data_IF_566522279860
#
_entry.id   IF_566522279860
#
_cell.length_a   1.000
_cell.length_b   1.000
_cell.length_c   1.000
_cell.angle_alpha   90.00
_cell.angle_beta   90.00
_cell.angle_gamma   90.00
#
_symmetry.space_group_name_H-M   'P 1'
#
loop_
_entity.id
_entity.type
_entity.pdbx_description
1 polymer ?
#
# COMPACT_ATOMS: atom_id res chain seq x y z
N UNK A 1 -4.35 6.10 17.38
CA UNK A 1 -3.64 7.68 16.79
C UNK A 1 -2.85 8.20 17.25
N UNK A 2 -3.48 8.80 18.70
CA UNK A 2 -2.61 10.21 19.42
C UNK A 2 -1.21 9.35 20.03
N UNK A 3 -1.22 8.38 20.16
CA UNK A 3 0.63 8.03 20.45
C UNK A 3 0.90 7.84 19.09
N UNK A 4 0.78 7.34 17.79
CA UNK A 4 1.56 7.44 16.94
C UNK A 4 2.17 8.71 16.29
N UNK A 5 1.14 9.61 16.52
CA UNK A 5 1.57 11.05 16.61
C UNK A 5 2.67 11.42 17.41
N UNK A 6 2.44 11.34 18.55
CA UNK A 6 3.60 11.50 20.02
C UNK A 6 5.35 11.00 19.08
N UNK A 7 5.13 9.83 19.05
CA UNK A 7 6.51 9.26 18.28
C UNK A 7 6.99 10.31 17.47
N UNK A 8 6.11 10.33 16.14
CA UNK A 8 5.95 11.31 14.78
C UNK A 8 6.40 12.61 15.09
N UNK A 9 6.34 13.16 16.04
CA UNK A 9 6.59 14.72 16.39
C UNK A 9 7.83 14.72 16.30
N UNK A 10 8.95 14.33 16.92
CA UNK A 10 10.49 14.82 16.46
C UNK A 10 10.77 14.89 15.38
N UNK A 11 10.42 14.09 14.34
CA UNK A 11 10.77 14.03 12.89
C UNK A 11 9.76 14.49 12.06
N UNK A 12 9.72 15.63 12.35
CA UNK A 12 8.39 16.21 11.45
C UNK A 12 8.98 16.78 10.43
N UNK A 13 10.24 17.42 10.81
CA UNK A 13 10.81 17.91 9.49
C UNK A 13 10.85 17.21 8.36
N UNK A 14 11.36 16.07 8.92
CA UNK A 14 11.69 14.71 7.52
C UNK A 14 10.18 14.61 7.20
N UNK A 15 9.68 13.98 7.85
CA UNK A 15 7.79 13.95 7.32
C UNK A 15 7.48 15.00 6.70
N UNK A 16 7.55 16.32 6.55
CA UNK A 16 7.45 17.54 6.04
C UNK A 16 8.04 17.21 4.49
N UNK A 17 9.68 16.93 4.18
CA UNK A 17 10.30 16.80 3.51
C UNK A 17 9.94 15.11 2.52
N UNK A 18 9.32 14.18 3.43
CA UNK A 18 8.86 13.04 2.69
C UNK A 18 7.51 13.54 1.79
N UNK A 19 6.70 14.42 2.06
CA UNK A 19 5.70 14.69 1.90
C UNK A 19 5.52 15.99 0.72
N UNK A 20 6.35 16.36 0.95
CA UNK A 20 7.18 18.02 -0.31
C UNK A 20 7.95 16.70 -1.76
N UNK A 21 8.39 15.56 -1.20
CA UNK A 21 8.94 15.06 -2.27
C UNK A 21 7.90 14.11 -2.91
N UNK A 22 7.06 13.50 -2.40
CA UNK A 22 5.96 12.85 -2.78
C UNK A 22 5.26 13.75 -3.85
N UNK A 23 4.53 15.15 -3.25
CA UNK A 23 4.14 16.07 -3.99
C UNK A 23 4.79 16.03 -5.10
N UNK A 24 6.28 16.47 -5.03
CA UNK A 24 6.95 16.57 -6.47
C UNK A 24 6.92 15.39 -7.58
N UNK A 25 7.51 14.41 -6.71
CA UNK A 25 6.90 13.15 -7.58
C UNK A 25 6.16 12.60 -8.60
N UNK A 26 4.81 12.84 -7.53
CA UNK A 26 3.34 12.41 -8.14
C UNK A 26 2.98 13.66 -8.84
N UNK A 27 3.17 14.87 -8.54
CA UNK A 27 2.88 15.95 -9.74
C UNK A 27 3.75 15.53 -11.21
N UNK A 28 4.49 15.59 -11.05
CA UNK A 28 5.74 15.37 -12.40
C UNK A 28 5.58 14.08 -12.78
N UNK A 29 4.88 13.12 -12.39
CA UNK A 29 4.41 11.80 -12.79
C UNK A 29 2.99 11.66 -13.72
N UNK A 30 2.51 12.89 -13.26
CA UNK A 30 0.86 13.13 -13.93
C UNK A 30 1.52 14.37 -15.07
N UNK A 31 2.79 14.69 -15.13
CA UNK A 31 2.72 15.51 -16.83
C UNK A 31 2.96 14.44 -18.09
N UNK A 32 3.31 13.08 -17.63
CA UNK A 32 3.67 11.73 -18.67
C UNK A 32 2.82 11.94 -19.22
N UNK A 33 1.25 11.47 -19.06
CA UNK A 33 0.33 11.39 -20.05
C UNK A 33 -0.32 12.84 -20.82
N UNK A 34 0.54 14.04 -20.02
CA UNK A 34 -0.29 15.19 -20.94
C UNK A 34 0.72 15.77 -22.16
N UNK A 35 1.91 15.53 -21.82
CA UNK A 35 3.30 15.27 -22.62
C UNK A 35 2.92 14.48 -24.14
N UNK A 36 2.76 13.23 -23.45
CA UNK A 36 2.37 12.27 -24.40
C UNK A 36 1.44 12.44 -25.48
N UNK A 37 -0.01 13.19 -24.92
CA UNK A 37 -1.24 13.41 -25.38
C UNK A 37 -0.70 14.93 -26.62
N UNK A 38 0.46 15.70 -26.28
CA UNK A 38 0.49 16.98 -26.92
C UNK A 38 1.37 15.87 -28.07
N UNK A 39 2.34 15.29 -27.91
CA UNK A 39 2.87 14.28 -28.45
C UNK A 39 2.11 13.83 -29.89
N UNK A 40 0.87 12.97 -29.95
CA UNK A 40 -0.61 12.88 -30.53
C UNK A 40 -0.72 13.43 -31.37
N UNK A 41 -1.57 14.79 -30.62
CA UNK A 41 -2.33 15.79 -31.17
C UNK A 41 -1.35 16.52 -31.86
N UNK A 42 -0.20 16.88 -31.57
CA UNK A 42 0.46 18.20 -32.47
C UNK A 42 1.31 17.67 -33.56
N UNK A 43 1.81 16.27 -33.87
CA UNK A 43 2.82 15.50 -34.28
C UNK A 43 2.11 14.49 -35.27
N UNK A 44 1.34 13.50 -34.35
CA UNK A 44 0.89 11.93 -35.25
C UNK A 44 -0.43 12.70 -36.04
N UNK A 45 -1.15 13.52 -35.33
CA UNK A 45 -2.41 13.79 -35.97
C UNK A 45 -2.38 14.87 -36.93
N UNK A 46 -2.00 15.88 -37.07
CA UNK A 46 -1.35 16.89 -38.25
C UNK A 46 0.11 17.04 -38.12
N UNK A 47 0.90 15.91 -38.80
CA UNK A 47 2.46 15.86 -39.35
C UNK A 47 3.20 17.20 -40.09
N UNK A 48 1.81 17.78 -40.70
CA UNK A 48 2.50 18.85 -41.70
C UNK A 48 2.10 19.82 -41.55
N UNK A 49 0.97 20.16 -40.51
CA UNK A 49 0.39 21.61 -40.15
C UNK A 49 1.19 22.34 -38.65
N UNK A 50 1.83 23.10 -38.73
CA UNK A 50 2.03 23.86 -37.11
C UNK A 50 0.44 24.52 -36.61
N UNK A 51 0.42 24.66 -34.99
CA UNK A 51 -0.52 24.94 -34.54
C UNK A 51 -1.02 26.32 -34.96
N UNK A 52 -0.46 27.37 -36.07
CA UNK A 52 -0.66 27.89 -36.67
C UNK A 52 -1.27 27.89 -38.13
N UNK A 53 -1.38 26.54 -38.54
CA UNK A 53 -1.68 25.79 -40.24
C UNK A 53 -0.61 26.61 -40.61
N UNK A 54 0.63 26.40 -40.96
CA UNK A 54 1.30 26.64 -41.78
C UNK A 54 2.47 24.87 -41.98
N UNK A 55 2.41 24.95 -43.28
CA UNK A 55 3.41 24.18 -43.44
C UNK A 55 4.65 23.46 -42.79
N UNK A 56 4.66 22.62 -41.94
CA UNK A 56 6.20 22.30 -41.25
C UNK A 56 7.18 21.61 -42.44
N UNK A 57 8.30 22.43 -42.17
CA UNK A 57 9.37 21.85 -42.79
C UNK A 57 9.74 20.53 -41.87
N UNK A 58 10.62 19.36 -42.73
CA UNK A 58 11.08 18.41 -42.07
C UNK A 58 11.98 18.24 -40.81
N UNK A 59 12.78 19.25 -40.66
CA UNK A 59 13.63 19.90 -39.54
C UNK A 59 12.91 20.49 -38.45
N UNK A 60 12.14 21.16 -39.14
CA UNK A 60 11.00 21.91 -38.03
C UNK A 60 10.18 20.78 -37.19
N UNK A 61 9.89 19.86 -37.67
CA UNK A 61 9.09 18.81 -37.32
C UNK A 61 9.95 18.00 -36.59
N UNK A 62 11.05 17.38 -36.88
CA UNK A 62 12.11 16.36 -35.95
C UNK A 62 12.37 17.16 -35.02
N UNK A 63 12.81 18.33 -35.02
CA UNK A 63 12.74 19.45 -33.81
C UNK A 63 11.80 19.29 -32.94
N UNK A 64 10.47 19.56 -33.65
CA UNK A 64 9.35 19.92 -32.71
C UNK A 64 8.66 18.04 -31.17
N UNK A 65 9.04 17.01 -32.09
CA UNK A 65 9.41 15.90 -31.61
C UNK A 65 10.71 15.69 -30.69
N UNK A 66 11.63 15.92 -31.06
CA UNK A 66 13.15 15.84 -29.99
C UNK A 66 12.38 16.97 -28.73
N UNK A 67 12.30 17.84 -28.67
CA UNK A 67 12.01 19.00 -27.63
C UNK A 67 10.75 18.11 -27.06
N UNK A 68 9.58 17.53 -27.13
CA UNK A 68 8.91 16.93 -26.23
C UNK A 68 9.17 16.07 -26.30
N UNK A 69 10.00 14.55 -26.08
CA UNK A 69 10.86 13.52 -25.90
C UNK A 69 12.01 14.17 -25.13
N UNK A 70 12.06 15.34 -24.86
CA UNK A 70 13.40 15.60 -24.22
C UNK A 70 12.88 16.05 -22.80
N UNK A 71 11.56 16.66 -22.89
CA UNK A 71 10.62 17.25 -22.06
C UNK A 71 9.95 16.05 -20.92
N UNK A 72 9.91 15.15 -22.04
CA UNK A 72 9.35 13.91 -21.51
C UNK A 72 10.62 12.77 -20.44
N UNK A 73 11.63 12.86 -21.20
CA UNK A 73 12.86 12.44 -20.19
C UNK A 73 13.54 13.39 -18.82
N UNK A 74 12.74 14.46 -19.14
CA UNK A 74 13.27 15.43 -18.17
C UNK A 74 12.67 15.44 -17.21
N UNK A 75 11.28 15.44 -17.27
CA UNK A 75 9.85 15.15 -16.18
C UNK A 75 10.40 13.92 -15.72
N UNK A 76 10.23 12.61 -16.25
CA UNK A 76 10.20 11.24 -15.87
C UNK A 76 11.56 11.30 -14.88
N UNK A 77 13.07 12.05 -15.08
CA UNK A 77 13.66 11.80 -14.62
C UNK A 77 14.07 12.80 -13.07
N UNK A 78 12.86 14.04 -13.17
CA UNK A 78 12.60 14.36 -12.35
C UNK A 78 11.70 13.88 -10.95
N UNK A 79 10.72 13.42 -11.94
CA UNK A 79 10.13 12.16 -10.67
C UNK A 79 10.69 11.24 -9.86
N UNK A 80 11.92 10.39 -10.75
CA UNK A 80 12.29 9.52 -10.75
C UNK A 80 13.52 9.95 -8.98
N UNK A 81 14.50 10.93 -9.57
CA UNK A 81 15.05 11.39 -8.64
C UNK A 81 13.96 11.53 -7.37
N UNK A 82 12.98 12.23 -7.46
CA UNK A 82 12.32 13.08 -5.74
C UNK A 82 11.66 11.76 -5.49
N UNK A 83 11.32 10.90 -6.15
CA UNK A 83 11.39 8.68 -5.79
C UNK A 83 12.18 8.45 -4.96
N UNK A 84 13.33 8.33 -5.61
CA UNK A 84 14.55 8.06 -4.94
C UNK A 84 14.80 8.85 -3.28
N UNK A 85 14.53 10.38 -3.67
CA UNK A 85 14.62 10.75 -2.10
C UNK A 85 13.56 10.85 -0.55
N UNK A 86 12.52 10.93 -1.48
CA UNK A 86 11.23 10.40 -0.78
C UNK A 86 11.63 8.86 -0.22
N UNK A 87 11.79 7.83 -0.80
CA UNK A 87 11.66 6.45 -0.62
C UNK A 87 12.93 6.34 0.51
N UNK A 88 14.14 7.00 0.44
CA UNK A 88 15.22 7.43 1.23
C UNK A 88 14.88 8.05 2.71
N UNK A 89 14.03 9.22 2.49
CA UNK A 89 13.44 10.30 3.59
C UNK A 89 12.52 9.02 4.94
N UNK A 90 11.79 8.15 3.86
CA UNK A 90 10.68 7.82 4.28
C UNK A 90 11.17 6.51 5.15
N UNK A 91 12.41 5.60 4.99
CA UNK A 91 13.07 4.56 5.30
C UNK A 91 13.46 5.31 6.77
N UNK A 92 14.11 6.08 6.52
CA UNK A 92 14.59 6.45 7.56
C UNK A 92 13.89 7.29 8.71
N UNK A 93 12.52 8.07 8.52
CA UNK A 93 11.18 7.60 9.54
C UNK A 93 10.86 6.75 10.29
N UNK A 94 10.81 5.23 9.02
CA UNK A 94 10.63 4.21 9.73
C UNK A 94 11.16 3.07 10.58
N UNK A 95 12.78 3.44 10.20
CA UNK A 95 13.82 3.30 11.14
C UNK A 95 14.31 4.25 12.49
N UNK A 96 13.72 5.31 12.44
CA UNK A 96 14.21 6.30 13.23
C UNK A 96 13.02 5.61 14.69
N UNK A 97 11.86 5.63 14.19
CA UNK A 97 10.29 5.57 14.61
C UNK A 97 10.71 4.23 15.34
N UNK A 98 10.92 3.05 14.41
CA UNK A 98 10.93 1.75 14.94
C UNK A 98 11.59 1.66 16.18
N UNK A 99 13.04 2.43 16.28
CA UNK A 99 13.68 2.03 17.10
C UNK A 99 13.25 2.97 18.44
N UNK A 100 12.63 4.09 18.27
CA UNK A 100 12.01 4.86 19.44
C UNK A 100 10.74 3.93 20.38
N UNK A 101 9.93 3.26 19.28
CA UNK A 101 8.89 2.56 20.34
C UNK A 101 9.59 1.64 20.17
N UNK A 102 10.29 0.78 19.73
CA UNK A 102 10.69 -0.31 20.53
C UNK A 102 11.67 -0.38 21.75
N UNK A 103 12.45 0.38 21.85
CA UNK A 103 13.09 0.73 22.97
C UNK A 103 12.22 1.66 24.32
N UNK A 104 11.05 2.51 24.17
CA UNK A 104 10.40 3.15 24.95
C UNK A 104 9.05 1.71 25.58
N UNK A 105 8.99 0.74 24.23
CA UNK A 105 8.17 -0.54 24.83
C UNK A 105 8.95 -1.15 25.43
N UNK A 106 10.15 -1.42 25.45
CA UNK A 106 11.01 -2.25 26.12
C UNK A 106 10.96 -1.70 27.42
N UNK A 107 11.54 -0.60 27.80
CA UNK A 107 11.75 0.35 29.04
C UNK A 107 10.40 -0.14 29.64
N UNK A 108 9.24 0.31 28.97
CA UNK A 108 7.89 0.20 30.09
C UNK A 108 7.61 -1.24 30.14
N UNK A 109 7.80 -1.92 29.61
CA UNK A 109 7.73 -3.37 29.87
C UNK A 109 8.62 -3.71 31.20
N UNK A 110 9.60 -3.66 31.45
CA UNK A 110 11.15 -3.18 32.07
C UNK A 110 10.76 -2.71 33.21
N UNK A 111 10.00 -1.84 33.65
CA UNK A 111 9.22 -1.07 34.65
C UNK A 111 7.92 -1.49 34.85
N UNK A 112 7.06 -2.21 34.88
CA UNK A 112 6.19 -3.06 34.87
C UNK A 112 6.03 -4.25 36.94
N UNK A 113 5.26 -4.73 37.65
CA UNK A 113 5.28 -5.19 38.76
C UNK A 113 6.03 -6.37 37.89
N UNK A 114 6.69 -7.36 38.86
CA UNK A 114 6.48 -8.53 39.09
C UNK A 114 5.55 -9.59 38.41
N UNK A 115 4.57 -9.21 39.10
CA UNK A 115 3.33 -9.92 39.25
C UNK A 115 2.62 -10.08 37.23
N UNK A 116 3.61 -8.71 36.90
CA UNK A 116 2.28 -8.89 35.70
C UNK A 116 3.35 -9.72 34.61
N UNK A 117 4.77 -9.70 35.19
CA UNK A 117 5.50 -10.36 34.11
C UNK A 117 5.47 -11.95 34.35
N UNK A 118 5.26 -12.52 35.41
CA UNK A 118 4.70 -14.18 36.03
C UNK A 118 3.70 -14.39 35.15
N UNK A 119 2.56 -13.54 34.32
CA UNK A 119 1.96 -14.46 33.87
C UNK A 119 1.73 -14.10 32.27
N UNK A 120 3.24 -13.47 32.24
CA UNK A 120 2.84 -13.17 30.41
C UNK A 120 4.64 -13.61 30.17
N UNK A 121 4.51 -14.58 29.38
CA UNK A 121 6.17 -15.46 29.02
C UNK A 121 6.62 -14.50 28.14
N UNK A 122 8.33 -13.75 28.81
CA UNK A 122 8.61 -12.95 28.43
C UNK A 122 8.69 -12.98 26.75
N UNK A 123 9.20 -13.93 26.01
CA UNK A 123 8.83 -14.21 24.85
C UNK A 123 7.83 -13.41 23.85
N UNK A 124 6.46 -13.50 24.43
CA UNK A 124 4.99 -12.75 23.92
C UNK A 124 5.18 -11.39 24.05
N UNK A 125 5.86 -10.75 25.34
CA UNK A 125 6.42 -9.23 25.02
C UNK A 125 7.40 -8.84 24.01
N UNK A 126 8.01 -9.56 24.13
CA UNK A 126 9.12 -9.53 22.55
C UNK A 126 8.30 -9.39 21.01
N UNK A 127 7.37 -10.45 20.98
CA UNK A 127 6.76 -10.66 19.83
C UNK A 127 5.70 -9.72 19.34
N UNK A 128 4.85 -9.02 20.76
CA UNK A 128 3.83 -8.09 20.44
C UNK A 128 4.56 -6.98 20.40
N UNK A 129 6.14 -6.29 20.92
CA UNK A 129 6.56 -5.32 20.67
C UNK A 129 7.00 -5.23 18.91
N UNK A 130 7.63 -6.71 18.32
CA UNK A 130 8.15 -6.45 17.39
C UNK A 130 7.14 -6.44 15.96
N UNK A 131 5.96 -7.47 16.50
CA UNK A 131 4.46 -7.28 15.52
C UNK A 131 4.24 -5.39 15.69
N UNK A 132 4.05 -4.93 16.58
CA UNK A 132 3.57 -4.05 16.84
C UNK A 132 5.16 -2.48 15.91
N UNK A 133 5.75 -2.91 16.11
CA UNK A 133 7.04 -1.78 15.14
C UNK A 133 6.68 -2.09 13.69
N UNK A 134 6.71 -3.36 13.45
CA UNK A 134 6.32 -3.71 11.89
C UNK A 134 5.40 -3.35 11.67
N UNK A 135 3.90 -3.27 12.66
CA UNK A 135 2.74 -2.66 11.81
C UNK A 135 2.45 -1.39 11.45
N UNK A 136 3.11 -0.54 12.48
CA UNK A 136 3.60 0.79 12.73
C UNK A 136 4.35 1.57 11.65
N UNK A 137 5.48 0.61 11.19
CA UNK A 137 6.20 0.74 9.49
C UNK A 137 5.87 0.72 8.51
N UNK A 138 4.66 -0.11 8.53
CA UNK A 138 4.13 -0.20 7.16
C UNK A 138 3.03 0.74 6.83
N UNK A 139 2.56 1.01 8.17
CA UNK A 139 1.58 2.03 8.36
C UNK A 139 2.16 3.40 7.95
N UNK A 140 2.90 3.82 8.21
CA UNK A 140 3.73 5.20 7.79
C UNK A 140 4.13 5.00 6.61
N UNK A 141 4.65 3.91 5.98
CA UNK A 141 5.23 3.88 4.59
C UNK A 141 4.01 3.90 3.64
N UNK A 142 2.76 3.22 3.88
CA UNK A 142 1.58 3.24 3.19
C UNK A 142 0.45 4.92 3.04
N UNK A 143 0.73 5.24 4.31
CA UNK A 143 0.75 6.57 4.03
C UNK A 143 0.85 7.78 3.34
N UNK A 144 2.00 7.78 3.70
CA UNK A 144 3.62 9.06 2.60
C UNK A 144 3.15 7.67 1.16
N UNK A 145 3.61 7.21 1.18
CA UNK A 145 3.61 6.53 -0.52
C UNK A 145 2.11 6.66 -0.92
N UNK A 146 1.47 5.96 -0.54
CA UNK A 146 0.10 5.65 -1.07
C UNK A 146 -1.20 6.64 -0.65
N UNK A 147 -1.57 6.57 0.07
CA UNK A 147 -2.59 7.59 0.78
C UNK A 147 -2.32 8.81 0.24
N UNK A 148 -1.03 9.43 0.67
CA UNK A 148 -0.82 10.72 0.36
C UNK A 148 -0.41 11.04 -1.01
N UNK A 149 0.01 10.04 -2.31
CA UNK A 149 0.20 9.73 -3.83
C UNK A 149 -1.64 10.54 -4.24
N UNK A 150 -2.16 9.58 -3.83
CA UNK A 150 -4.02 9.52 -4.02
C UNK A 150 -4.56 10.72 -4.10
N UNK A 151 -3.90 11.74 -2.96
CA UNK A 151 -4.59 12.61 -2.61
C UNK A 151 -4.14 13.90 -3.50
N UNK A 152 -2.37 14.17 -3.47
CA UNK A 152 -1.88 15.06 -4.92
C UNK A 152 -2.66 14.56 -6.22
N UNK A 153 -2.91 13.33 -6.60
CA UNK A 153 -3.60 12.90 -7.74
C UNK A 153 -5.19 13.23 -7.89
N UNK A 154 -5.73 13.41 -6.77
CA UNK A 154 -7.33 13.51 -7.27
C UNK A 154 -6.93 15.39 -7.32
N UNK A 155 -6.65 15.86 -6.53
CA UNK A 155 -5.89 17.54 -6.50
C UNK A 155 -5.68 18.01 -8.26
N UNK A 156 -4.30 17.27 -8.54
CA UNK A 156 -4.06 17.56 -10.14
C UNK A 156 -5.02 16.92 -10.94
N UNK A 157 -5.51 15.91 -10.87
CA UNK A 157 -6.70 15.62 -12.28
C UNK A 157 -7.95 16.05 -11.94
N UNK A 158 -8.48 16.88 -10.42
CA UNK A 158 -9.38 17.79 -10.69
C UNK A 158 -9.52 19.21 -11.08
N UNK A 159 -7.97 19.84 -11.24
CA UNK A 159 -7.70 21.17 -11.78
C UNK A 159 -8.04 20.63 -13.23
N UNK A 160 -6.99 19.75 -13.46
CA UNK A 160 -7.44 19.22 -15.23
C UNK A 160 -8.33 18.96 -15.99
N UNK A 161 -8.92 18.11 -15.44
CA UNK A 161 -10.38 17.90 -15.83
C UNK A 161 -11.32 19.20 -16.01
N UNK A 162 -11.44 19.97 -15.03
CA UNK A 162 -11.88 21.16 -15.35
C UNK A 162 -11.56 22.20 -16.35
N UNK A 163 -9.99 22.30 -16.27
CA UNK A 163 -9.74 22.73 -17.60
C UNK A 163 -9.87 22.36 -18.94
N UNK A 164 -10.23 21.20 -19.10
CA UNK A 164 -11.15 20.44 -20.69
C UNK A 164 -12.31 20.51 -20.24
N UNK A 165 -13.25 19.83 -19.70
CA UNK A 165 -14.33 19.94 -19.78
C UNK A 165 -14.98 19.77 -18.08
N UNK A 166 -15.72 20.72 -18.06
CA UNK A 166 -16.43 20.55 -16.64
C UNK A 166 -17.10 19.74 -16.29
N UNK A 167 -17.91 19.00 -17.07
CA UNK A 167 -18.66 18.00 -17.19
C UNK A 167 -18.55 16.39 -16.68
N UNK A 168 -16.31 16.47 -17.15
CA UNK A 168 -15.52 15.87 -16.45
C UNK A 168 -15.34 14.98 -15.03
N UNK A 169 -15.58 15.82 -14.28
CA UNK A 169 -15.72 15.90 -13.00
C UNK A 169 -16.59 14.85 -12.29
N UNK A 170 -17.89 15.39 -12.80
CA UNK A 170 -19.26 14.54 -12.00
C UNK A 170 -19.32 13.19 -12.19
N UNK A 171 -18.78 12.85 -13.31
CA UNK A 171 -18.53 11.50 -14.10
C UNK A 171 -17.40 10.97 -13.17
N UNK A 172 -16.01 11.58 -12.77
CA UNK A 172 -15.24 10.75 -12.14
C UNK A 172 -15.64 10.50 -10.84
N UNK A 173 -16.65 11.39 -10.16
CA UNK A 173 -16.94 11.49 -8.76
C UNK A 173 -18.00 10.19 -8.10
N UNK A 174 -19.01 10.01 -9.66
CA UNK A 174 -20.00 9.17 -9.91
C UNK A 174 -19.11 7.92 -9.82
N UNK A 175 -18.29 7.90 -10.76
CA UNK A 175 -17.75 6.33 -11.21
C UNK A 175 -16.73 5.97 -9.71
N UNK A 176 -15.67 7.12 -9.01
CA UNK A 176 -15.22 6.80 -8.24
C UNK A 176 -15.52 6.23 -7.08
N UNK A 177 -16.93 6.45 -6.77
CA UNK A 177 -18.12 6.65 -5.32
C UNK A 177 -18.31 5.10 -5.85
N UNK A 178 -19.18 5.38 -6.91
CA UNK A 178 -19.59 3.32 -7.44
C UNK A 178 -18.18 2.32 -7.18
N UNK A 179 -17.23 2.39 -7.42
CA UNK A 179 -16.22 1.82 -7.27
C UNK A 179 -15.92 1.96 -5.72
N UNK A 180 -15.66 2.60 -5.17
CA UNK A 180 -15.50 2.59 -3.55
C UNK A 180 -16.26 2.23 -2.64
N UNK A 181 -17.78 2.25 -3.09
CA UNK A 181 -19.28 1.36 -3.07
C UNK A 181 -19.00 -0.29 -2.86
N UNK A 182 -18.56 -0.55 -4.37
CA UNK A 182 -18.53 -2.02 -4.49
C UNK A 182 -17.12 -2.76 -3.65
N UNK A 183 -16.23 -2.24 -3.48
CA UNK A 183 -14.87 -2.38 -3.45
C UNK A 183 -15.20 -2.70 -1.91
N UNK A 184 -16.35 -1.20 -1.29
CA UNK A 184 -16.30 -1.38 0.66
C UNK A 184 -17.33 -2.99 0.77
N UNK A 185 -18.60 -3.28 -0.14
CA UNK A 185 -19.29 -4.09 0.41
C UNK A 185 -18.25 -5.71 0.21
N UNK A 186 -17.63 -6.03 -0.62
CA UNK A 186 -17.00 -7.27 -1.24
C UNK A 186 -15.61 -7.44 -0.09
N UNK A 187 -15.02 -6.15 0.49
CA UNK A 187 -13.90 -6.05 1.84
C UNK A 187 -14.68 -6.47 2.89
N UNK A 188 -15.82 -6.20 3.25
CA UNK A 188 -16.74 -6.78 4.48
C UNK A 188 -16.74 -8.42 4.40
N UNK A 189 -17.15 -8.89 3.15
CA UNK A 189 -16.83 -10.36 3.00
C UNK A 189 -15.48 -10.68 3.32
N UNK A 190 -14.35 -10.54 2.95
CA UNK A 190 -13.07 -10.75 2.62
C UNK A 190 -12.32 -10.73 3.94
N UNK A 191 -12.73 -9.71 4.82
CA UNK A 191 -12.75 -9.34 6.45
C UNK A 191 -12.95 -10.07 7.26
N UNK A 192 -14.15 -11.04 6.98
CA UNK A 192 -14.82 -12.23 7.44
C UNK A 192 -14.56 -12.89 7.74
N UNK A 193 -14.09 -13.34 6.54
CA UNK A 193 -12.93 -14.87 6.42
C UNK A 193 -11.57 -14.78 6.79
N UNK A 194 -11.17 -13.71 6.79
CA UNK A 194 -9.59 -13.27 7.27
C UNK A 194 -9.89 -13.77 9.02
N UNK A 195 -11.10 -12.86 9.54
CA UNK A 195 -11.44 -13.02 10.70
C UNK A 195 -11.14 -14.38 11.47
N UNK A 196 -12.24 -15.33 10.41
CA UNK A 196 -12.04 -17.00 10.52
C UNK A 196 -10.75 -17.68 10.29
N UNK A 197 -9.92 -17.10 9.42
CA UNK A 197 -8.14 -17.92 9.12
C UNK A 197 -7.61 -17.00 10.29
N UNK A 198 -7.62 -15.90 10.81
CA UNK A 198 -6.82 -15.66 12.32
C UNK A 198 -7.43 -16.55 13.37
N UNK A 199 -8.78 -17.11 13.54
CA UNK A 199 -9.08 -17.81 14.62
C UNK A 199 -8.41 -19.33 14.60
N UNK A 200 -8.36 -19.93 13.20
CA UNK A 200 -8.13 -21.42 12.91
C UNK A 200 -6.85 -21.62 13.50
N UNK A 201 -6.28 -20.10 12.44
CA UNK A 201 -4.82 -20.21 12.74
C UNK A 201 -4.00 -20.02 14.05
N UNK A 202 -4.83 -19.70 14.87
CA UNK A 202 -4.19 -19.50 16.19
C UNK A 202 -4.50 -20.81 16.59
N UNK A 203 -6.36 -21.31 16.79
CA UNK A 203 -6.00 -22.53 17.40
C UNK A 203 -5.51 -23.61 17.02
N UNK A 204 -5.18 -23.53 15.72
CA UNK A 204 -3.80 -24.87 15.13
C UNK A 204 -2.50 -24.22 15.60
N UNK A 205 -1.77 -23.23 15.95
CA UNK A 205 -0.51 -23.09 16.71
C UNK A 205 -0.76 -23.45 17.49
N UNK A 206 -1.69 -23.20 18.96
CA UNK A 206 -1.96 -23.22 20.06
C UNK A 206 -1.91 -25.15 20.16
N UNK A 207 -2.88 -25.78 19.21
CA UNK A 207 -2.79 -26.97 19.78
C UNK A 207 -1.42 -27.66 18.88
N UNK A 208 -0.75 -27.40 18.01
CA UNK A 208 0.29 -27.82 17.79
C UNK A 208 1.57 -27.86 18.92
N UNK A 209 1.57 -26.53 19.59
CA UNK A 209 2.22 -26.10 20.37
C UNK A 209 2.13 -27.32 21.81
N UNK A 210 0.85 -27.51 21.98
CA UNK A 210 0.63 -28.52 23.23
C UNK A 210 1.45 -29.83 22.78
N UNK A 211 0.51 -30.62 21.52
CA UNK A 211 0.85 -31.66 21.04
C UNK A 211 2.68 -31.72 21.42
N UNK A 212 3.01 -30.78 20.62
CA UNK A 212 5.06 -30.77 20.51
C UNK A 212 5.42 -30.98 22.09
N UNK A 213 4.60 -30.13 23.08
CA UNK A 213 5.15 -29.99 24.78
C UNK A 213 4.60 -31.05 25.15
N UNK A 214 3.61 -32.22 24.76
CA UNK A 214 3.47 -33.29 25.13
C UNK A 214 3.50 -34.37 24.24
N UNK A 215 4.79 -34.79 23.79
CA UNK A 215 5.42 -35.30 22.67
C UNK A 215 5.83 -36.47 23.24
N UNK A 216 6.12 -36.86 24.14
CA UNK A 216 6.26 -38.05 25.15
C UNK A 216 5.11 -38.86 25.47
N UNK A 217 4.01 -38.17 25.83
CA UNK A 217 2.71 -39.00 25.96
C UNK A 217 1.93 -39.10 24.94
N UNK A 218 2.10 -38.48 23.51
CA UNK A 218 1.61 -38.85 22.64
C UNK A 218 1.99 -40.15 21.81
N UNK A 219 4.04 -39.92 22.23
CA UNK A 219 3.68 -41.62 21.45
C UNK A 219 4.12 -42.58 22.39
N UNK A 220 4.22 -42.36 23.71
CA UNK A 220 4.52 -43.85 24.25
C UNK A 220 2.68 -43.97 24.59
N UNK A 221 1.43 -43.35 24.55
CA UNK A 221 0.18 -43.74 24.13
C UNK A 221 -0.04 -44.50 22.85
N UNK A 222 0.64 -44.81 22.16
CA UNK A 222 0.39 -44.60 20.36
C UNK A 222 -0.53 -43.65 19.60
N UNK A 223 -0.49 -42.65 20.29
CA UNK A 223 -1.80 -41.50 19.85
C UNK A 223 -1.27 -40.74 18.71
N UNK A 224 -0.12 -41.09 17.76
CA UNK A 224 0.75 -40.20 16.77
C UNK A 224 -0.04 -39.79 15.99
N UNK A 225 -0.57 -40.91 15.06
CA UNK A 225 -1.44 -40.75 13.71
C UNK A 225 -2.83 -39.75 14.14
N UNK A 226 -3.72 -40.17 15.62
CA UNK A 226 -4.76 -39.66 15.59
C UNK A 226 -4.48 -37.88 15.78
N UNK A 227 -3.65 -37.40 16.27
CA UNK A 227 -2.73 -36.29 16.39
C UNK A 227 -2.73 -35.61 15.01
N UNK A 228 -1.80 -36.29 14.62
CA UNK A 228 -1.39 -35.77 13.41
C UNK A 228 -2.65 -35.68 11.88
N UNK A 229 -3.78 -36.37 12.00
CA UNK A 229 -4.98 -36.35 11.59
C UNK A 229 -5.96 -35.36 11.93
N UNK A 230 -5.49 -34.75 13.58
CA UNK A 230 -6.43 -34.04 14.02
C UNK A 230 -6.01 -32.41 13.04
N UNK A 231 -4.37 -32.13 13.30
CA UNK A 231 -4.12 -31.05 12.87
C UNK A 231 -4.10 -31.24 11.21
N UNK A 232 -4.05 -32.28 10.81
CA UNK A 232 -4.30 -31.90 9.12
C UNK A 232 -5.29 -31.58 8.92
N UNK A 233 -6.44 -31.85 9.46
CA UNK A 233 -7.88 -31.64 9.57
C UNK A 233 -7.82 -30.13 9.37
N UNK A 234 -7.53 -29.12 11.02
CA UNK A 234 -7.13 -28.06 10.89
C UNK A 234 -7.00 -27.40 9.85
N UNK A 235 -5.53 -27.64 9.43
CA UNK A 235 -4.69 -27.13 7.89
C UNK A 235 -5.52 -27.90 7.06
N UNK A 236 -6.21 -28.74 6.37
CA UNK A 236 -7.17 -27.99 5.59
C UNK A 236 -8.59 -27.45 5.65
N UNK A 237 -8.91 -27.41 6.85
CA UNK A 237 -9.89 -25.98 7.21
C UNK A 237 -9.36 -24.50 6.40
N UNK A 238 -7.86 -24.37 7.05
CA UNK A 238 -7.37 -23.31 7.12
C UNK A 238 -7.50 -23.02 5.47
N UNK A 239 -6.84 -24.11 4.91
CA UNK A 239 -6.74 -23.88 3.28
C UNK A 239 -7.83 -23.92 1.99
N UNK A 240 -9.17 -24.37 3.07
CA UNK A 240 -10.33 -23.92 2.33
C UNK A 240 -10.70 -22.87 2.50
N UNK A 241 -10.32 -21.96 3.71
CA UNK A 241 -11.20 -20.80 4.11
C UNK A 241 -9.65 -19.53 3.26
N UNK A 242 -8.86 -19.94 3.25
CA UNK A 242 -7.69 -19.27 2.47
C UNK A 242 -7.97 -19.49 0.44
N UNK A 243 -8.35 -20.27 0.06
CA UNK A 243 -9.03 -20.40 -1.16
C UNK A 243 -9.99 -19.43 -1.41
N UNK A 244 -10.88 -19.73 -0.83
CA UNK A 244 -12.72 -18.60 -0.50
C UNK A 244 -11.56 -17.17 -0.71
N UNK A 245 -11.25 -16.88 0.07
CA UNK A 245 -10.23 -15.39 0.27
C UNK A 245 -9.73 -15.24 -1.01
N UNK A 246 -8.88 -16.14 -1.34
CA UNK A 246 -8.15 -15.68 -2.71
C UNK A 246 -9.26 -15.85 -3.87
N UNK A 247 -10.39 -16.30 -4.13
CA UNK A 247 -11.75 -16.65 -4.88
C UNK A 247 -12.30 -14.68 -4.68
N UNK A 248 -12.64 -14.99 -3.62
CA UNK A 248 -13.46 -13.29 -3.17
C UNK A 248 -12.10 -11.96 -3.43
N UNK A 249 -11.01 -11.89 -3.55
CA UNK A 249 -10.30 -11.13 -3.77
C UNK A 249 -9.53 -11.07 -5.17
N UNK A 250 -9.71 -12.00 -5.87
CA UNK A 250 -9.91 -12.18 -7.85
C UNK A 250 -11.52 -12.07 -8.14
N UNK A 251 -12.42 -12.12 -7.67
CA UNK A 251 -13.70 -11.12 -8.27
C UNK A 251 -13.47 -10.08 -8.25
N UNK A 252 -13.23 -9.53 -6.81
CA UNK A 252 -13.00 -7.59 -6.45
C UNK A 252 -12.36 -7.32 -7.37
N UNK A 253 -10.87 -7.85 -7.85
CA UNK A 253 -10.02 -7.04 -8.64
C UNK A 253 -10.32 -7.06 -10.49
N UNK A 254 -11.43 -8.37 -10.65
CA UNK A 254 -12.04 -8.42 -11.56
C UNK A 254 -12.99 -7.20 -11.90
N UNK A 255 -13.65 -6.94 -10.96
CA UNK A 255 -14.95 -5.78 -10.90
C UNK A 255 -14.12 -4.47 -11.00
N UNK A 256 -13.42 -4.13 -10.47
CA UNK A 256 -13.00 -3.28 -10.25
C UNK A 256 -11.85 -2.66 -11.40
N UNK A 257 -11.15 -3.57 -12.16
CA UNK A 257 -10.49 -3.39 -13.02
C UNK A 257 -11.15 -3.68 -14.35
N UNK A 258 -12.45 -3.84 -14.62
CA UNK A 258 -13.82 -3.74 -15.32
C UNK A 258 -14.09 -2.28 -15.39
N UNK A 259 -14.46 -2.35 -14.09
CA UNK A 259 -15.28 -0.78 -13.63
C UNK A 259 -14.09 0.51 -13.85
N UNK A 260 -12.91 0.45 -13.65
CA UNK A 260 -11.76 1.28 -14.31
C UNK A 260 -11.77 1.53 -15.94
N UNK A 261 -11.88 0.37 -16.41
CA UNK A 261 -11.88 0.26 -17.98
C UNK A 261 -13.36 1.32 -18.98
N UNK A 262 -14.14 1.08 -17.62
CA UNK A 262 -15.45 1.98 -18.59
C UNK A 262 -15.61 3.05 -18.01
N UNK A 263 -14.65 3.81 -17.08
CA UNK A 263 -14.50 5.04 -16.90
C UNK A 263 -13.79 5.42 -17.69
#
# INVERSE_FOLDING_TARGET
MKILFQYIRPFRNLVIIGFILAAINQTFSMFDPMLFGRLIDEFAKTPFLDATGHLRTQPQYLKGIGNILLLLVGTAMVSRIAKAFQDYTVNVIIQKFGAALFTDGLRHSMQLPYQAFEDQRSGETLSILTKARADCEKFISYVINVVFGIVVSIVFISIYATKLHWSIMPIYILGAGTIAYVTNLLSKRIKSIQKNIVKETTTLAGTTTESLRNIELVKSLGLTKQEVDRLNNNTYKILALELKKVKNIRSLSFIQGTMVNFL
#
